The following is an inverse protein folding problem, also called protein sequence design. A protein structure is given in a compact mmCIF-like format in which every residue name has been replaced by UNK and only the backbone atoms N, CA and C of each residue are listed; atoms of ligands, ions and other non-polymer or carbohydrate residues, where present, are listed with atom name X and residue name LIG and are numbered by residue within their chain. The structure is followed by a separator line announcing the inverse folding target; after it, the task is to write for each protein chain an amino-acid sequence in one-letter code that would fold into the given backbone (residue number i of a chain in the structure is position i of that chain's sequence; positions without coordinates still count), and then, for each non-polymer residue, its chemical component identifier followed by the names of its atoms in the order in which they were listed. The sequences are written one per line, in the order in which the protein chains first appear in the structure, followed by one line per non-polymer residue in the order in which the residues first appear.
data_IF_629900611989
#
_entry.id   IF_629900611989
#
_cell.length_a   1.000
_cell.length_b   1.000
_cell.length_c   1.000
_cell.angle_alpha   90.00
_cell.angle_beta   90.00
_cell.angle_gamma   90.00
#
_symmetry.space_group_name_H-M   'P 1'
#
loop_
_entity.id
_entity.type
_entity.pdbx_description
1 polymer ?
#
# COMPACT_ATOMS: atom_id res chain seq x y z
N UNK A 1 -1.12 -19.97 36.95
CA UNK A 1 -2.78 -19.48 36.25
C UNK A 1 -3.47 -18.36 36.46
N UNK A 2 -3.43 -17.41 35.45
CA UNK A 2 -4.06 -16.49 35.97
C UNK A 2 -4.47 -15.75 34.37
N UNK A 3 -5.66 -15.78 33.80
CA UNK A 3 -6.31 -15.30 32.47
C UNK A 3 -7.11 -14.56 32.87
N UNK A 4 -6.70 -13.23 32.37
CA UNK A 4 -7.87 -12.17 32.32
C UNK A 4 -6.33 -11.04 31.70
N UNK A 5 -7.28 -10.13 30.34
CA UNK A 5 -8.20 -9.79 30.20
C UNK A 5 -8.21 -9.60 28.65
N UNK A 6 -9.06 -10.47 27.79
CA UNK A 6 -9.55 -10.31 26.59
C UNK A 6 -11.05 -9.55 26.66
N UNK A 7 -11.06 -7.73 26.39
CA UNK A 7 -11.94 -7.54 26.85
C UNK A 7 -12.13 -5.53 26.22
N UNK A 8 -11.58 -5.11 25.69
CA UNK A 8 -11.20 -3.70 25.14
C UNK A 8 -10.97 -3.53 23.99
N UNK A 9 -11.47 -4.49 22.95
CA UNK A 9 -11.39 -3.89 21.58
C UNK A 9 -12.63 -3.46 20.48
N UNK A 10 -13.63 -3.25 21.29
CA UNK A 10 -14.67 -3.41 20.77
C UNK A 10 -14.98 -1.73 20.69
N UNK A 11 -15.08 -0.64 20.63
CA UNK A 11 -15.07 1.23 20.67
C UNK A 11 -14.74 1.63 19.92
N UNK A 12 -14.14 1.09 18.78
CA UNK A 12 -13.32 2.18 17.93
C UNK A 12 -13.52 2.14 16.56
N UNK A 13 -14.63 1.63 15.82
CA UNK A 13 -14.91 1.85 14.31
C UNK A 13 -16.33 2.01 13.70
N UNK A 14 -16.76 2.93 14.47
CA UNK A 14 -17.97 3.88 14.19
C UNK A 14 -18.11 5.17 13.77
N UNK A 15 -16.18 5.56 13.52
CA UNK A 15 -15.94 6.69 13.25
C UNK A 15 -15.67 7.27 11.40
N UNK A 16 -15.74 6.23 10.40
CA UNK A 16 -14.74 6.17 9.00
C UNK A 16 -16.30 6.40 8.38
N UNK A 17 -17.50 6.91 8.47
CA UNK A 17 -18.51 7.14 7.65
C UNK A 17 -19.26 8.70 7.94
N UNK A 18 -18.61 9.84 7.48
CA UNK A 18 -19.71 10.97 7.55
C UNK A 18 -19.06 11.56 6.08
N UNK A 19 -20.30 11.39 5.02
CA UNK A 19 -20.27 11.26 3.74
C UNK A 19 -20.52 13.01 3.67
N UNK A 20 -19.78 14.05 4.10
CA UNK A 20 -20.13 14.91 3.26
C UNK A 20 -19.99 15.26 1.71
N UNK A 21 -21.65 15.85 1.87
CA UNK A 21 -21.98 16.17 0.31
C UNK A 21 -20.98 16.68 -0.16
N UNK A 22 -21.00 16.75 -1.67
CA UNK A 22 -19.76 17.65 -2.73
C UNK A 22 -20.69 18.86 -2.52
N UNK A 23 -20.15 20.08 -2.48
CA UNK A 23 -20.70 21.31 -2.74
C UNK A 23 -19.64 21.46 -3.82
N UNK A 24 -19.84 21.12 -5.07
CA UNK A 24 -19.20 21.76 -6.36
C UNK A 24 -18.96 23.42 -6.72
N UNK A 25 -17.76 24.37 -5.96
CA UNK A 25 -17.93 25.08 -6.70
C UNK A 25 -16.95 25.18 -8.22
N UNK A 26 -16.89 26.60 -9.19
CA UNK A 26 -15.93 26.55 -10.25
C UNK A 26 -14.92 26.94 -9.67
N UNK A 27 -13.55 26.32 -9.43
CA UNK A 27 -12.64 27.07 -9.30
C UNK A 27 -12.41 27.21 -10.53
N UNK A 28 -11.46 28.45 -10.80
CA UNK A 28 -10.81 29.12 -11.89
C UNK A 28 -9.64 28.64 -12.62
N UNK A 29 -10.18 28.30 -14.19
CA UNK A 29 -8.81 27.65 -14.63
C UNK A 29 -7.86 28.35 -14.63
N UNK A 30 -6.55 27.73 -14.30
CA UNK A 30 -5.31 28.72 -14.46
C UNK A 30 -4.27 28.01 -15.75
N UNK A 31 -4.65 28.76 -16.54
CA UNK A 31 -3.78 28.48 -18.19
C UNK A 31 -2.64 28.54 -17.38
N UNK A 32 -1.93 27.17 -17.37
CA UNK A 32 -0.12 27.04 -17.39
C UNK A 32 0.56 27.01 -18.32
N UNK A 33 1.05 28.39 -18.44
CA UNK A 33 2.26 28.48 -19.56
C UNK A 33 3.66 28.17 -19.12
N UNK A 34 3.77 27.21 -19.98
CA UNK A 34 4.89 26.93 -20.60
C UNK A 34 5.15 25.46 -20.48
N UNK A 35 4.86 24.92 -21.73
CA UNK A 35 5.55 23.62 -21.95
C UNK A 35 6.53 23.64 -22.64
N UNK A 36 7.97 23.65 -21.68
CA UNK A 36 9.08 23.78 -21.80
C UNK A 36 9.62 22.08 -22.34
N UNK A 37 10.79 22.41 -22.93
CA UNK A 37 10.78 21.32 -23.94
C UNK A 37 11.68 20.34 -22.91
N UNK A 38 11.35 19.29 -22.29
CA UNK A 38 12.10 18.60 -21.39
C UNK A 38 13.42 18.27 -21.91
N UNK A 39 14.56 18.63 -20.98
CA UNK A 39 16.05 18.28 -21.33
C UNK A 39 16.19 16.79 -20.97
N UNK A 40 15.45 16.55 -20.96
CA UNK A 40 15.64 14.39 -19.78
C UNK A 40 14.41 14.04 -20.39
N UNK A 41 14.53 12.78 -20.93
CA UNK A 41 13.34 11.96 -20.90
C UNK A 41 14.27 10.86 -20.10
N UNK A 42 12.94 10.26 -19.72
CA UNK A 42 13.63 8.91 -18.47
C UNK A 42 12.75 7.78 -19.78
N UNK A 43 13.82 7.16 -20.34
CA UNK A 43 13.11 5.60 -21.07
C UNK A 43 12.08 5.09 -20.15
N UNK A 44 11.32 4.36 -21.05
CA UNK A 44 10.16 3.40 -20.30
C UNK A 44 10.85 2.36 -19.69
N UNK A 45 11.39 2.43 -18.09
CA UNK A 45 11.43 1.22 -17.23
C UNK A 45 10.31 -0.40 -17.02
N UNK A 46 9.55 -0.59 -18.10
CA UNK A 46 8.82 -1.02 -17.82
C UNK A 46 9.40 -2.95 -17.94
N UNK A 47 9.00 -3.86 -17.18
CA UNK A 47 9.46 -4.84 -16.88
C UNK A 47 11.16 -4.50 -16.33
N UNK A 48 11.45 -3.82 -15.69
CA UNK A 48 12.49 -3.98 -14.73
C UNK A 48 11.90 -4.55 -13.06
N UNK A 49 12.71 -4.99 -12.45
CA UNK A 49 12.86 -5.85 -11.42
C UNK A 49 12.85 -4.85 -10.61
N UNK A 50 11.49 -4.48 -9.56
CA UNK A 50 11.70 -3.46 -8.45
C UNK A 50 11.30 -4.68 -7.29
N UNK A 51 11.49 -5.17 -6.72
CA UNK A 51 12.00 -6.42 -5.83
C UNK A 51 12.32 -6.30 -4.14
N UNK A 52 12.08 -6.44 -2.98
CA UNK A 52 12.04 -6.17 -1.83
C UNK A 52 12.49 -7.73 -1.15
N UNK A 53 13.01 -8.48 -0.59
CA UNK A 53 13.21 -9.50 0.05
C UNK A 53 13.04 -8.92 1.28
N UNK A 54 12.01 -9.76 1.91
CA UNK A 54 11.43 -9.59 3.54
C UNK A 54 12.07 -10.61 4.25
N UNK A 55 12.64 -9.90 5.14
CA UNK A 55 13.37 -10.64 6.37
C UNK A 55 12.74 -12.37 6.76
N UNK A 56 13.87 -13.10 6.94
CA UNK A 56 13.22 -14.88 7.07
C UNK A 56 12.41 -14.96 8.05
N UNK A 57 13.39 -14.07 9.07
CA UNK A 57 12.80 -14.00 10.61
C UNK A 57 11.20 -13.54 10.69
N UNK A 58 11.16 -12.77 9.80
CA UNK A 58 9.26 -12.42 9.96
C UNK A 58 8.25 -13.38 9.28
N UNK A 59 8.92 -13.69 7.84
CA UNK A 59 8.02 -14.97 7.13
C UNK A 59 8.16 -16.26 8.48
N UNK A 60 9.29 -16.64 9.02
CA UNK A 60 8.90 -18.06 9.94
C UNK A 60 7.96 -17.35 11.09
N UNK A 61 7.91 -16.25 11.57
CA UNK A 61 6.98 -15.82 12.18
C UNK A 61 5.48 -15.57 12.05
N UNK A 62 5.19 -15.11 10.78
CA UNK A 62 3.82 -15.32 10.01
C UNK A 62 3.65 -16.90 10.56
N UNK A 63 4.51 -17.26 9.58
CA UNK A 63 4.26 -18.92 9.63
C UNK A 63 3.94 -19.85 11.07
N UNK A 64 4.41 -18.97 11.93
CA UNK A 64 4.75 -19.99 13.48
C UNK A 64 3.12 -19.54 13.78
N UNK A 65 2.57 -18.57 13.46
CA UNK A 65 1.32 -18.12 14.39
C UNK A 65 0.13 -18.58 13.19
N UNK A 66 0.70 -19.49 11.98
CA UNK A 66 -0.29 -20.12 11.13
C UNK A 66 -0.29 -18.85 9.62
N UNK A 67 -0.38 -17.79 9.71
CA UNK A 67 -0.57 -16.77 9.02
C UNK A 67 0.27 -16.25 7.76
N UNK A 68 -0.58 -16.57 6.67
CA UNK A 68 -0.20 -16.39 4.99
C UNK A 68 0.10 -14.89 4.77
N UNK A 69 0.67 -14.58 4.78
CA UNK A 69 1.31 -12.61 4.25
C UNK A 69 0.34 -12.46 3.14
N UNK A 70 -0.50 -11.61 2.55
CA UNK A 70 -1.11 -11.17 1.30
C UNK A 70 -0.79 -10.60 0.84
N UNK A 71 -1.02 -9.84 -0.71
CA UNK A 71 -0.18 -9.39 -1.59
C UNK A 71 -1.57 -8.56 -1.52
N UNK A 72 -1.36 -7.38 -1.40
CA UNK A 72 -2.53 -6.00 -1.99
C UNK A 72 -2.01 -5.59 -3.48
N UNK A 73 -2.86 -5.54 -4.68
CA UNK A 73 -2.68 -4.70 -5.77
C UNK A 73 -1.78 -6.02 -6.78
N UNK A 74 -0.86 -5.46 -7.54
CA UNK A 74 -0.43 -6.76 -8.58
C UNK A 74 0.99 -6.76 -7.86
N UNK A 75 1.24 -6.78 -6.69
CA UNK A 75 2.38 -7.43 -6.74
C UNK A 75 2.19 -8.83 -6.24
N UNK A 76 3.72 -9.58 -6.45
CA UNK A 76 3.44 -10.88 -5.85
C UNK A 76 4.60 -11.46 -4.96
N UNK A 77 4.41 -12.69 -4.22
CA UNK A 77 5.01 -12.53 -2.92
C UNK A 77 5.95 -14.21 -3.68
N UNK A 78 6.93 -14.42 -3.74
CA UNK A 78 7.58 -15.53 -4.43
C UNK A 78 7.46 -16.28 -2.99
N UNK A 79 7.60 -17.91 -3.49
CA UNK A 79 8.18 -18.35 -1.77
C UNK A 79 9.37 -18.70 -1.77
N UNK A 80 10.55 -17.80 -2.62
CA UNK A 80 12.02 -17.19 -1.49
C UNK A 80 11.84 -16.10 -0.60
N UNK A 81 10.12 -16.15 -0.82
CA UNK A 81 10.33 -14.70 0.27
C UNK A 81 10.47 -13.33 -0.19
N UNK A 82 10.58 -13.11 -1.54
CA UNK A 82 10.37 -11.92 -2.01
C UNK A 82 9.47 -11.47 -3.04
N UNK A 83 9.13 -10.09 -2.43
CA UNK A 83 7.79 -9.13 -3.17
C UNK A 83 8.36 -8.30 -4.53
N UNK A 84 8.01 -9.35 -5.28
CA UNK A 84 7.94 -8.24 -7.00
C UNK A 84 7.30 -7.15 -7.01
N UNK A 85 6.77 -6.18 -7.86
CA UNK A 85 6.04 -5.32 -8.00
C UNK A 85 6.59 -4.76 -9.36
N UNK A 86 5.34 -5.19 -10.06
CA UNK A 86 5.65 -4.82 -11.74
C UNK A 86 5.47 -3.42 -11.96
N UNK A 87 6.35 -2.80 -13.00
CA UNK A 87 6.43 -1.72 -13.51
C UNK A 87 6.34 -1.41 -15.14
#
# INVERSE_FOLDING_TARGET
MAIAASGALAFSLAACSTSSTTSSSPSASASASTNGTPIATIPSLSGKDTAVTVDAGFLAALKSLGLTPGVLGTATLSTAGVLDFPI
#
